data_IF_973352806078
#
_entry.id   IF_973352806078
#
_cell.length_a   1.000
_cell.length_b   1.000
_cell.length_c   1.000
_cell.angle_alpha   90.00
_cell.angle_beta   90.00
_cell.angle_gamma   90.00
#
_symmetry.space_group_name_H-M   'P 1'
#
loop_
_entity.id
_entity.type
_entity.pdbx_description
1 polymer ?
#
# COMPACT_ATOMS: atom_id res chain seq x y z
N UNK A 1 -16.66 3.29 4.87
CA UNK A 1 -16.95 2.38 4.21
C UNK A 1 -16.64 3.12 2.68
N UNK A 2 -16.51 2.53 1.39
CA UNK A 2 -15.32 2.96 0.73
C UNK A 2 -16.55 3.83 -0.22
N UNK A 3 -17.69 3.35 -0.39
CA UNK A 3 -18.69 4.11 -1.28
C UNK A 3 -18.79 5.41 -0.99
N UNK A 4 -18.74 5.49 0.31
CA UNK A 4 -18.72 7.22 0.38
C UNK A 4 -17.93 8.65 0.35
N UNK A 5 -16.43 7.84 -0.26
CA UNK A 5 -15.41 8.32 -0.42
C UNK A 5 -15.44 8.91 -1.76
N UNK A 6 -15.88 8.64 -2.54
CA UNK A 6 -16.56 8.87 -3.87
C UNK A 6 -17.61 8.79 -4.42
N UNK A 7 -18.24 9.58 -5.58
CA UNK A 7 -19.57 8.72 -6.65
C UNK A 7 -18.86 7.53 -6.98
N UNK A 8 -20.01 6.91 -7.47
CA UNK A 8 -20.11 6.52 -8.88
C UNK A 8 -18.77 4.70 -8.32
N UNK A 9 -18.52 4.42 -7.25
CA UNK A 9 -17.94 3.46 -6.49
C UNK A 9 -18.58 2.21 -6.85
N UNK A 10 -19.97 2.60 -6.64
CA UNK A 10 -20.65 1.04 -6.86
C UNK A 10 -22.35 1.77 -7.13
N UNK A 11 -22.72 0.75 -7.66
CA UNK A 11 -24.39 1.09 -8.13
C UNK A 11 -25.36 1.49 -6.98
N UNK A 12 -26.49 2.69 -7.65
CA UNK A 12 -27.25 2.85 -6.62
C UNK A 12 -27.96 2.31 -5.64
N UNK A 13 -28.09 2.34 -4.56
CA UNK A 13 -28.90 1.44 -3.55
C UNK A 13 -27.92 0.63 -2.55
N UNK A 14 -26.95 0.73 -3.08
CA UNK A 14 -25.77 -0.53 -2.52
C UNK A 14 -24.42 -0.20 -2.65
N UNK A 15 -23.73 -0.82 -1.27
CA UNK A 15 -23.13 -0.36 -0.76
C UNK A 15 -21.47 -1.11 -0.88
N UNK A 16 -20.13 -0.39 -0.85
CA UNK A 16 -18.81 -1.12 -0.89
C UNK A 16 -18.07 -0.43 0.69
N UNK A 17 -17.44 -1.78 0.50
CA UNK A 17 -16.88 -1.75 2.09
C UNK A 17 -15.20 -2.60 2.23
N UNK A 18 -14.66 -1.47 2.08
CA UNK A 18 -12.84 -2.40 2.15
C UNK A 18 -12.33 -2.88 3.58
N UNK A 19 -12.12 -4.20 3.36
CA UNK A 19 -11.61 -4.97 4.09
C UNK A 19 -10.08 -5.26 4.58
N UNK A 20 -9.04 -5.11 5.65
CA UNK A 20 -7.97 -4.91 5.31
C UNK A 20 -7.07 -6.09 6.83
N UNK A 21 -7.16 -7.28 6.13
CA UNK A 21 -6.90 -8.41 6.45
C UNK A 21 -5.14 -8.48 6.83
N UNK A 22 -3.92 -8.25 7.46
CA UNK A 22 -3.00 -8.34 7.99
C UNK A 22 -2.70 -9.73 8.95
N UNK A 23 -0.95 -9.54 8.60
CA UNK A 23 -0.99 -10.63 9.44
C UNK A 23 -0.74 -10.78 11.18
N UNK A 24 -0.61 -11.45 11.46
CA UNK A 24 -0.46 -11.10 12.75
C UNK A 24 0.17 -12.59 13.59
N UNK A 25 0.95 -12.45 14.82
CA UNK A 25 2.60 -13.57 15.17
C UNK A 25 1.61 -14.99 15.14
N UNK A 26 0.00 -15.11 15.09
CA UNK A 26 -0.29 -16.57 15.27
C UNK A 26 -0.96 -16.49 13.88
N UNK A 27 -0.69 -15.83 12.81
CA UNK A 27 -1.97 -16.24 11.78
C UNK A 27 -0.95 -15.34 10.45
N UNK A 28 -0.27 -16.00 9.68
CA UNK A 28 0.01 -15.27 8.19
C UNK A 28 -1.35 -15.41 7.13
N UNK A 29 -1.98 -14.58 6.55
CA UNK A 29 -2.93 -14.36 5.96
C UNK A 29 -2.83 -15.14 4.61
N UNK A 30 -1.25 -14.69 3.96
CA UNK A 30 -1.32 -15.27 2.93
C UNK A 30 -1.51 -16.50 3.12
N UNK A 31 -1.21 -17.56 3.89
CA UNK A 31 -1.38 -18.75 4.10
C UNK A 31 -2.81 -19.43 4.02
N UNK A 32 -3.73 -18.52 4.59
CA UNK A 32 -4.92 -19.08 4.79
C UNK A 32 -5.53 -18.72 2.87
N UNK A 33 -6.63 -20.22 2.98
CA UNK A 33 -7.53 -20.08 1.73
C UNK A 33 -8.83 -18.84 1.75
N UNK A 34 -8.74 -18.42 -0.18
CA UNK A 34 -9.35 -17.51 -0.51
C UNK A 34 -11.09 -17.61 0.12
N UNK A 35 -11.38 -18.59 0.17
CA UNK A 35 -12.90 -18.37 0.44
C UNK A 35 -13.19 -18.26 2.62
N UNK A 36 -12.20 -18.77 3.14
CA UNK A 36 -12.12 -18.37 4.33
C UNK A 36 -11.78 -17.08 4.83
N UNK A 37 -10.85 -16.25 4.06
CA UNK A 37 -10.66 -14.95 3.99
C UNK A 37 -11.95 -14.03 3.56
N UNK A 38 -12.55 -14.71 2.49
CA UNK A 38 -13.66 -13.56 1.97
C UNK A 38 -14.86 -13.68 3.06
N UNK A 39 -14.97 -15.35 4.09
CA UNK A 39 -16.44 -15.36 4.91
C UNK A 39 -15.67 -14.26 6.19
N UNK A 40 -14.15 -14.40 6.75
CA UNK A 40 -13.92 -13.46 7.31
C UNK A 40 -13.92 -11.83 7.34
N UNK A 41 -13.95 -11.25 5.79
CA UNK A 41 -14.07 -9.96 5.74
C UNK A 41 -15.68 -9.65 5.86
N UNK A 42 -16.88 -10.55 4.93
CA UNK A 42 -18.26 -10.44 5.46
C UNK A 42 -18.73 -10.28 7.03
N UNK A 43 -17.96 -11.17 7.98
CA UNK A 43 -18.20 -11.77 8.77
C UNK A 43 -17.75 -10.17 9.84
N UNK A 44 -16.64 -9.47 9.62
CA UNK A 44 -16.15 -7.98 9.98
C UNK A 44 -16.93 -7.17 9.55
N UNK A 45 -17.94 -6.82 8.36
CA UNK A 45 -18.54 -6.12 8.31
C UNK A 45 -20.15 -6.43 8.90
N UNK A 46 -20.30 -7.96 9.06
CA UNK A 46 -21.54 -7.81 9.64
C UNK A 46 -22.03 -7.85 11.11
N UNK A 47 -20.59 -8.11 11.64
CA UNK A 47 -20.17 -7.80 13.16
C UNK A 47 -20.44 -6.45 13.45
N UNK A 48 -20.00 -5.76 12.75
CA UNK A 48 -19.60 -3.67 12.89
C UNK A 48 -21.18 -3.36 12.41
N UNK A 49 -21.88 -4.01 11.30
CA UNK A 49 -22.87 -3.59 10.71
C UNK A 49 -24.13 -4.57 10.92
N UNK A 50 -24.84 -4.68 11.63
CA UNK A 50 -25.95 -5.40 11.86
C UNK A 50 -26.74 -5.51 10.63
N UNK A 51 -26.93 -4.79 10.27
CA UNK A 51 -28.03 -3.90 9.06
C UNK A 51 -27.95 -4.94 7.86
N UNK A 52 -26.00 -5.56 7.84
CA UNK A 52 -25.75 -5.47 6.24
C UNK A 52 -25.77 -7.50 6.78
N UNK A 53 -26.35 -7.72 7.43
CA UNK A 53 -26.41 -9.37 7.66
C UNK A 53 -27.53 -10.46 6.71
N UNK A 54 -26.15 -11.16 5.96
CA UNK A 54 -27.49 -11.62 4.84
C UNK A 54 -27.13 -10.79 3.36
N UNK A 55 -26.76 -9.62 3.45
CA UNK A 55 -27.10 -8.88 2.17
C UNK A 55 -25.61 -8.53 1.27
N UNK A 56 -24.32 -9.27 1.77
CA UNK A 56 -23.46 -9.14 1.37
C UNK A 56 -23.62 -10.10 -0.29
N UNK A 57 -23.75 -9.20 -1.40
CA UNK A 57 -23.87 -9.39 -2.67
C UNK A 57 -22.46 -10.23 -3.59
N UNK A 58 -21.49 -9.99 -3.04
CA UNK A 58 -20.35 -10.76 -3.53
C UNK A 58 -18.82 -10.12 -2.17
N UNK A 59 -17.87 -10.51 -2.41
CA UNK A 59 -16.46 -10.37 -1.62
C UNK A 59 -15.31 -10.51 -3.09
N UNK A 60 -14.59 -9.13 -3.11
CA UNK A 60 -13.44 -9.56 -4.17
C UNK A 60 -12.35 -9.59 -3.18
N UNK A 61 -11.67 -10.33 -3.80
CA UNK A 61 -9.91 -10.43 -2.95
C UNK A 61 -8.97 -9.88 -3.64
N UNK A 62 -7.75 -9.14 -3.29
CA UNK A 62 -7.18 -9.02 -3.20
C UNK A 62 -5.33 -9.06 -2.40
N UNK A 63 -4.60 -9.68 -2.96
CA UNK A 63 -3.21 -10.29 -2.56
C UNK A 63 -2.22 -9.26 -2.31
N UNK A 64 -1.41 -9.09 -1.59
CA UNK A 64 -0.43 -8.17 -1.57
C UNK A 64 0.99 -9.11 -0.84
N UNK A 65 1.36 -9.94 -1.12
CA UNK A 65 2.40 -10.36 -0.92
C UNK A 65 3.80 -9.96 -0.45
N UNK A 66 3.74 -9.00 -1.18
CA UNK A 66 4.66 -7.78 -0.23
C UNK A 66 4.01 -6.22 -0.67
N UNK A 67 3.52 -5.79 0.07
CA UNK A 67 2.51 -5.04 0.29
C UNK A 67 3.09 -3.48 0.35
N UNK A 68 3.43 -3.42 1.56
CA UNK A 68 3.71 -2.40 2.34
C UNK A 68 5.17 -1.95 3.09
N UNK A 69 6.47 -1.37 2.86
CA UNK A 69 7.33 -1.08 3.39
C UNK A 69 7.24 -0.65 4.44
N UNK A 70 7.75 -1.63 5.29
CA UNK A 70 7.51 -1.41 6.96
C UNK A 70 8.35 -0.37 7.34
N UNK A 71 8.62 0.18 8.72
CA UNK A 71 9.79 1.70 8.76
C UNK A 71 10.08 1.00 10.26
N UNK A 72 10.12 0.18 10.57
CA UNK A 72 10.75 0.07 12.45
C UNK A 72 11.50 0.92 13.00
N UNK A 73 12.15 1.05 14.18
CA UNK A 73 12.81 1.55 15.09
C UNK A 73 14.18 2.04 14.40
N UNK A 74 14.43 3.35 13.95
CA UNK A 74 15.86 3.37 13.27
C UNK A 74 15.46 3.50 11.48
N UNK A 75 14.43 3.05 11.02
CA UNK A 75 14.29 3.53 9.74
C UNK A 75 14.38 4.79 9.04
N UNK A 76 14.18 5.92 9.80
CA UNK A 76 14.47 6.94 9.62
C UNK A 76 15.80 8.01 9.44
N UNK A 77 16.42 7.21 9.94
CA UNK A 77 17.68 6.94 10.47
C UNK A 77 18.57 6.39 8.80
N UNK A 78 18.20 5.12 8.55
CA UNK A 78 18.88 4.26 7.29
C UNK A 78 18.33 5.43 6.25
N UNK A 79 17.08 5.59 5.96
CA UNK A 79 16.32 6.30 4.81
C UNK A 79 17.40 7.64 4.57
N UNK A 80 17.66 8.18 5.14
CA UNK A 80 18.61 9.49 5.49
C UNK A 80 20.07 9.17 4.88
N UNK A 81 20.45 8.22 5.73
CA UNK A 81 21.83 8.15 5.10
C UNK A 81 21.74 7.52 3.11
N UNK A 82 20.65 6.93 3.17
CA UNK A 82 20.47 6.21 1.77
C UNK A 82 20.62 7.80 0.87
N UNK A 83 20.04 8.24 1.14
CA UNK A 83 19.42 9.70 0.42
C UNK A 83 20.41 10.59 0.27
N UNK A 84 21.54 10.67 1.29
CA UNK A 84 22.82 11.77 1.41
C UNK A 84 23.65 10.70 0.75
N UNK A 85 23.79 9.12 0.47
CA UNK A 85 24.62 8.73 -0.49
C UNK A 85 24.27 8.29 -1.82
N UNK A 86 22.71 8.51 -2.29
CA UNK A 86 22.61 8.63 -3.59
C UNK A 86 22.44 10.03 -4.33
N UNK A 87 22.76 10.72 -3.16
CA UNK A 87 23.14 12.44 -4.00
C UNK A 87 24.53 12.73 -3.81
N UNK A 88 25.33 12.04 -3.33
CA UNK A 88 26.93 11.68 -3.78
C UNK A 88 26.75 10.97 -4.78
N UNK A 89 26.12 9.83 -5.51
CA UNK A 89 26.39 8.60 -6.29
C UNK A 89 26.94 9.46 -7.37
N UNK A 90 27.78 8.35 -7.96
CA UNK A 90 28.27 8.79 -9.41
C UNK A 90 27.80 7.95 -10.53
N UNK A 91 27.01 6.95 -9.74
CA UNK A 91 27.22 5.98 -11.41
C UNK A 91 25.60 6.22 -11.88
N UNK A 92 25.47 5.89 -13.18
CA UNK A 92 24.39 5.84 -14.06
C UNK A 92 23.48 5.52 -13.77
N UNK A 93 22.89 5.72 -12.35
CA UNK A 93 21.94 4.63 -11.56
C UNK A 93 21.31 5.48 -10.68
N UNK A 94 20.10 5.47 -10.73
CA UNK A 94 19.57 6.03 -8.82
C UNK A 94 18.03 5.29 -8.79
N UNK A 95 17.94 5.83 -7.39
CA UNK A 95 16.76 4.58 -6.70
C UNK A 95 15.91 5.38 -6.35
N UNK A 96 14.07 5.52 -6.62
CA UNK A 96 13.03 6.00 -5.98
C UNK A 96 12.11 5.41 -5.44
N UNK A 97 11.19 5.51 -4.76
CA UNK A 97 10.28 4.97 -4.32
C UNK A 97 9.52 5.28 -3.22
N UNK A 98 8.45 4.70 -2.83
CA UNK A 98 7.68 5.08 -1.53
C UNK A 98 8.32 5.17 -0.42
N UNK A 99 9.40 3.70 -0.09
CA UNK A 99 10.58 3.19 0.63
C UNK A 99 11.59 4.23 1.27
N UNK A 100 11.73 5.61 0.41
CA UNK A 100 12.75 6.37 0.37
C UNK A 100 11.73 8.06 1.13
N UNK A 101 10.32 8.03 1.12
CA UNK A 101 9.62 9.36 1.56
C UNK A 101 8.46 9.16 1.72
N UNK A 102 8.50 8.01 2.70
CA UNK A 102 6.81 7.76 3.71
C UNK A 102 6.09 7.70 2.46
N UNK A 103 5.15 6.09 2.79
CA UNK A 103 4.48 4.97 2.40
C UNK A 103 3.32 5.81 2.25
N UNK A 104 3.34 6.19 0.74
CA UNK A 104 2.24 7.44 0.32
C UNK A 104 2.56 6.98 -1.49
N UNK A 105 1.39 7.34 -2.70
CA UNK A 105 1.76 7.52 -4.07
C UNK A 105 2.04 9.13 -4.51
N UNK A 106 2.26 9.97 -3.23
CA UNK A 106 2.99 11.21 -3.09
C UNK A 106 4.86 11.31 -2.79
N UNK A 107 4.86 9.91 -2.18
CA UNK A 107 6.17 10.23 -1.91
C UNK A 107 6.72 9.24 -2.98
N UNK A 108 6.27 8.54 -3.66
CA UNK A 108 6.85 7.20 -4.76
C UNK A 108 6.76 8.40 -5.95
N UNK A 109 6.19 9.47 -6.36
CA UNK A 109 6.06 10.63 -7.44
C UNK A 109 7.44 11.37 -6.70
N UNK A 110 7.82 12.43 -5.88
CA UNK A 110 8.39 12.55 -5.08
C UNK A 110 9.84 11.89 -5.30
N UNK A 111 9.82 11.07 -4.51
CA UNK A 111 11.10 10.80 -5.14
C UNK A 111 11.42 9.94 -6.57
N UNK A 112 10.82 10.03 -7.29
CA UNK A 112 10.83 9.28 -8.66
C UNK A 112 11.30 10.92 -9.56
N UNK A 113 10.69 11.55 -9.21
CA UNK A 113 11.17 12.71 -10.21
C UNK A 113 12.26 13.66 -9.32
N UNK A 114 12.88 13.01 -8.23
CA UNK A 114 13.92 13.66 -7.27
C UNK A 114 15.30 12.98 -7.99
N UNK A 115 14.82 11.07 -8.32
CA UNK A 115 15.71 10.52 -9.14
C UNK A 115 16.41 11.00 -10.68
N UNK A 116 15.26 11.14 -11.39
CA UNK A 116 14.88 11.33 -12.82
C UNK A 116 15.90 13.14 -12.69
N UNK A 117 15.86 13.64 -11.70
CA UNK A 117 16.57 15.04 -12.07
C UNK A 117 18.29 14.47 -11.98
N UNK A 118 18.41 13.86 -10.99
CA UNK A 118 19.93 13.20 -10.37
C UNK A 118 20.30 13.03 -11.93
N UNK A 119 19.77 11.55 -12.64
CA UNK A 119 20.09 11.45 -13.73
C UNK A 119 20.18 11.56 -14.63
N UNK A 120 19.78 13.40 -14.48
CA UNK A 120 19.55 14.13 -15.69
C UNK A 120 21.13 14.97 -16.01
N UNK A 121 21.44 14.63 -14.50
CA UNK A 121 22.79 15.20 -14.13
C UNK A 121 23.64 14.89 -14.51
N UNK A 122 23.90 13.76 -13.81
CA UNK A 122 24.80 12.41 -14.02
C UNK A 122 25.22 11.90 -15.90
N UNK A 123 23.90 12.09 -16.53
CA UNK A 123 24.36 11.47 -18.10
C UNK A 123 24.40 13.27 -18.79
N UNK A 124 24.39 14.27 -18.62
CA UNK A 124 25.01 15.55 -19.13
C UNK A 124 26.57 15.68 -18.50
N UNK A 125 27.40 14.67 -17.49
CA UNK A 125 28.45 15.07 -17.29
C UNK A 125 29.53 14.06 -18.11
N UNK A 126 28.55 12.69 -19.11
CA UNK A 126 29.46 12.17 -19.66
C UNK A 126 29.34 12.20 -21.04
#
# INVERSE_FOLDING_TARGET
MEHLRAPNRCPDGTGMAGVFLWDTPRLRRLDVGDESLKQQASDVVEQNFPECRGKVLFVHLVRWNIGVAQFPPGRLREMTALRQQLAAWTAPLDLCGDYLDGLSSEGALRTGEEAADRIAKKLKRH
#
